data_IF_860407285514
#
_entry.id   IF_860407285514
#
_cell.length_a   1.000
_cell.length_b   1.000
_cell.length_c   1.000
_cell.angle_alpha   90.00
_cell.angle_beta   90.00
_cell.angle_gamma   90.00
#
_symmetry.space_group_name_H-M   'P 1'
#
loop_
_entity.id
_entity.type
_entity.pdbx_description
1 polymer ?
#
# COMPACT_ATOMS: atom_id res chain seq x y z
N UNK A 1 12.11 5.36 2.84
CA UNK A 1 11.81 6.70 2.10
C UNK A 1 11.05 7.20 3.05
N UNK A 2 9.43 7.21 3.96
CA UNK A 2 9.27 8.34 4.72
C UNK A 2 9.84 8.68 5.57
N UNK A 3 10.66 7.79 6.30
CA UNK A 3 11.69 8.19 7.34
C UNK A 3 12.21 9.76 6.12
N UNK A 4 13.28 8.87 5.95
CA UNK A 4 14.46 10.20 5.21
C UNK A 4 13.73 11.79 4.56
N UNK A 5 12.27 11.73 3.70
CA UNK A 5 11.43 12.73 3.49
C UNK A 5 11.67 13.50 4.70
N UNK A 6 10.75 12.78 6.07
CA UNK A 6 10.67 13.77 7.14
C UNK A 6 11.77 14.54 7.53
N UNK A 7 12.87 13.72 7.37
CA UNK A 7 14.23 14.37 8.04
C UNK A 7 15.08 15.59 7.04
N UNK A 8 14.48 15.17 5.63
CA UNK A 8 14.91 16.18 4.66
C UNK A 8 14.03 17.18 4.47
N UNK A 9 12.70 17.47 4.50
CA UNK A 9 12.34 18.30 4.13
C UNK A 9 11.75 18.93 5.30
N UNK A 10 11.93 20.48 5.53
CA UNK A 10 11.55 21.34 7.06
C UNK A 10 10.18 21.79 6.90
N UNK A 11 9.35 21.54 8.13
CA UNK A 11 7.75 21.50 8.16
C UNK A 11 7.41 23.15 7.57
N UNK A 12 7.79 24.02 7.39
CA UNK A 12 7.77 25.43 6.92
C UNK A 12 7.30 25.47 5.22
N UNK A 13 7.90 24.34 5.06
CA UNK A 13 7.89 24.60 3.27
C UNK A 13 6.63 23.37 2.89
N UNK A 14 6.13 24.43 2.04
CA UNK A 14 4.67 24.62 1.84
C UNK A 14 4.47 22.86 0.85
N UNK A 15 5.54 22.17 0.35
CA UNK A 15 5.76 20.97 -0.44
C UNK A 15 5.26 19.75 0.47
N UNK A 16 5.80 20.05 2.28
CA UNK A 16 5.28 18.83 3.14
C UNK A 16 4.18 18.59 3.18
N UNK A 17 3.41 19.54 3.82
CA UNK A 17 2.10 19.24 4.18
C UNK A 17 1.07 19.09 2.80
N UNK A 18 1.28 19.53 2.05
CA UNK A 18 0.91 19.44 0.31
C UNK A 18 0.96 17.66 -0.13
N UNK A 19 2.28 17.46 0.37
CA UNK A 19 2.58 15.92 -0.20
C UNK A 19 1.94 14.95 0.47
N UNK A 20 1.77 15.47 1.85
CA UNK A 20 0.98 14.68 2.99
C UNK A 20 -0.23 14.43 2.73
N UNK A 21 -0.99 15.74 2.09
CA UNK A 21 -2.38 15.83 1.87
C UNK A 21 -2.55 14.55 0.76
N UNK A 22 -1.93 14.60 0.51
CA UNK A 22 -1.90 13.83 -1.57
C UNK A 22 -1.89 12.52 -1.18
N UNK A 23 -1.07 11.97 -0.29
CA UNK A 23 -0.17 10.42 0.01
C UNK A 23 -1.84 9.89 1.06
N UNK A 24 -2.77 11.10 1.97
CA UNK A 24 -3.31 10.81 2.82
C UNK A 24 -4.88 10.91 1.57
N UNK A 25 -5.05 11.66 0.58
CA UNK A 25 -5.78 11.05 -0.23
C UNK A 25 -5.88 9.39 -0.85
N UNK A 26 -4.45 9.34 -1.48
CA UNK A 26 -4.19 8.10 -1.98
C UNK A 26 -4.64 6.86 -1.00
N UNK A 27 -4.34 6.96 0.40
CA UNK A 27 -4.77 6.54 1.22
C UNK A 27 -6.42 5.98 1.52
N UNK A 28 -6.98 7.03 1.49
CA UNK A 28 -8.38 7.53 1.67
C UNK A 28 -9.14 6.38 0.60
N UNK A 29 -8.42 6.10 -0.61
CA UNK A 29 -9.16 5.55 -2.10
C UNK A 29 -8.68 4.07 -1.88
N UNK A 30 -7.20 3.62 -1.33
CA UNK A 30 -7.40 2.48 -0.70
C UNK A 30 -8.10 1.65 -0.01
N UNK A 31 -8.36 2.18 0.99
CA UNK A 31 -8.72 2.05 1.92
C UNK A 31 -10.63 1.97 2.06
N UNK A 32 -10.82 2.60 1.02
CA UNK A 32 -12.44 2.65 0.45
C UNK A 32 -12.40 1.53 -0.86
N UNK A 33 -11.58 1.23 -1.10
CA UNK A 33 -11.88 0.11 -2.08
C UNK A 33 -11.31 -1.07 -1.05
N UNK A 34 -10.56 -0.87 0.07
CA UNK A 34 -10.31 -2.39 0.30
C UNK A 34 -11.95 -3.07 1.07
N UNK A 35 -12.28 -1.55 1.84
CA UNK A 35 -13.72 -1.86 3.01
C UNK A 35 -14.77 -2.24 1.85
N UNK A 36 -15.13 -1.52 0.32
CA UNK A 36 -15.70 -1.73 -0.16
C UNK A 36 -15.85 -3.05 -0.99
N UNK A 37 -14.92 -3.70 -1.60
CA UNK A 37 -14.58 -4.85 -2.04
C UNK A 37 -14.17 -5.84 -1.79
N UNK A 38 -13.22 -5.73 -0.89
CA UNK A 38 -12.26 -6.36 0.07
C UNK A 38 -12.29 -7.02 1.36
N UNK A 39 -13.23 -6.82 2.28
CA UNK A 39 -13.51 -6.10 3.52
C UNK A 39 -12.70 -7.53 4.49
N UNK A 40 -11.76 -7.06 5.18
CA UNK A 40 -11.33 -8.61 5.50
C UNK A 40 -11.95 -8.82 5.99
N UNK A 41 -12.89 -7.82 7.02
CA UNK A 41 -13.73 -8.04 8.29
C UNK A 41 -14.85 -9.57 8.13
N UNK A 42 -15.58 -9.32 6.70
CA UNK A 42 -16.18 -10.40 6.24
C UNK A 42 -15.82 -11.13 5.27
N UNK A 43 -14.39 -12.13 6.18
CA UNK A 43 -13.64 -12.62 5.94
C UNK A 43 -13.76 -14.44 6.42
N UNK A 44 -15.05 -15.04 6.25
CA UNK A 44 -14.86 -16.45 7.08
C UNK A 44 -14.14 -16.22 8.56
N UNK A 45 -14.53 -15.93 9.63
CA UNK A 45 -14.94 -16.62 10.87
C UNK A 45 -15.83 -17.36 11.20
N UNK A 46 -15.90 -18.25 11.18
CA UNK A 46 -15.01 -18.44 12.84
C UNK A 46 -13.87 -19.91 12.45
N UNK A 47 -14.44 -20.40 11.62
CA UNK A 47 -13.68 -21.88 11.07
C UNK A 47 -12.29 -21.82 9.94
N UNK A 48 -11.49 -21.53 10.03
CA UNK A 48 -10.53 -21.46 9.39
C UNK A 48 -9.86 -22.91 9.43
N UNK A 49 -9.34 -23.21 7.91
CA UNK A 49 -8.54 -25.10 7.78
C UNK A 49 -8.09 -25.27 8.47
N UNK A 50 -8.26 -26.45 9.36
CA UNK A 50 -7.24 -26.90 10.49
C UNK A 50 -5.58 -27.33 10.49
N UNK A 51 -5.58 -27.19 8.60
CA UNK A 51 -3.89 -27.67 8.46
C UNK A 51 -3.59 -26.59 7.78
N UNK A 52 -4.41 -24.73 7.90
CA UNK A 52 -3.72 -23.52 6.48
C UNK A 52 -4.41 -24.11 5.39
N UNK A 53 -4.84 -22.87 4.66
CA UNK A 53 -4.84 -23.35 3.10
C UNK A 53 -3.43 -23.08 2.44
N UNK A 54 -2.95 -24.52 2.20
CA UNK A 54 -2.23 -24.37 1.21
C UNK A 54 -2.25 -23.20 -0.45
N UNK A 55 -1.06 -22.53 -0.69
CA UNK A 55 -1.32 -21.33 -1.78
C UNK A 55 -1.93 -22.33 -3.01
N UNK A 56 -2.51 -21.35 -3.59
CA UNK A 56 -3.32 -21.96 -4.85
C UNK A 56 -2.31 -22.75 -5.65
N UNK A 57 -1.98 -23.93 -6.01
CA UNK A 57 -1.30 -24.45 -7.26
C UNK A 57 -0.32 -23.93 -7.62
N UNK A 58 -0.83 -22.87 -8.51
CA UNK A 58 -0.33 -21.78 -9.69
C UNK A 58 0.68 -20.73 -8.72
N UNK A 59 0.62 -20.46 -7.63
CA UNK A 59 1.57 -19.71 -6.79
C UNK A 59 2.62 -20.40 -6.17
N UNK A 60 3.22 -21.84 -6.47
CA UNK A 60 3.61 -22.06 -5.99
C UNK A 60 5.22 -22.04 -6.77
N UNK A 61 5.03 -21.61 -8.40
CA UNK A 61 5.96 -21.09 -8.97
C UNK A 61 6.56 -19.56 -8.35
N UNK A 62 7.89 -19.47 -8.12
CA UNK A 62 8.47 -18.82 -7.74
C UNK A 62 7.85 -17.20 -8.12
N UNK A 63 8.12 -17.63 -9.65
CA UNK A 63 7.54 -16.18 -10.52
C UNK A 63 6.40 -15.72 -10.66
N UNK A 64 5.10 -16.73 -10.62
CA UNK A 64 3.96 -16.27 -10.47
C UNK A 64 3.53 -15.52 -8.16
N UNK A 65 4.43 -16.09 -7.76
CA UNK A 65 4.27 -15.86 -6.48
C UNK A 65 4.64 -14.34 -6.34
N UNK A 66 5.60 -13.54 -6.89
CA UNK A 66 6.74 -12.57 -6.89
C UNK A 66 5.77 -11.56 -7.10
N UNK A 67 4.86 -11.75 -8.70
CA UNK A 67 4.23 -10.27 -8.67
C UNK A 67 3.59 -9.24 -7.89
N UNK A 68 2.65 -10.30 -6.75
CA UNK A 68 2.19 -8.76 -6.29
C UNK A 68 2.96 -8.00 -4.77
N UNK A 69 4.14 -8.95 -4.82
CA UNK A 69 4.67 -8.07 -3.72
C UNK A 69 5.63 -7.20 -4.60
N UNK A 70 6.03 -7.51 -5.78
CA UNK A 70 6.63 -6.53 -6.74
C UNK A 70 6.01 -5.47 -6.80
N UNK A 71 5.10 -5.45 -7.78
CA UNK A 71 3.68 -4.48 -7.72
C UNK A 71 3.20 -3.58 -6.55
N UNK A 72 3.45 -3.82 -5.02
CA UNK A 72 3.33 -3.25 -3.90
C UNK A 72 4.60 -2.70 -4.12
N UNK A 73 5.88 -2.94 -3.53
CA UNK A 73 7.05 -2.16 -3.68
C UNK A 73 7.06 -1.35 -4.49
N UNK A 74 6.73 -1.36 -5.84
CA UNK A 74 6.81 -0.45 -6.22
C UNK A 74 5.33 0.96 -6.16
N UNK A 75 4.07 0.38 -5.52
CA UNK A 75 3.63 1.56 -4.94
C UNK A 75 3.71 1.94 -3.66
N UNK A 76 4.33 1.45 -2.83
CA UNK A 76 4.66 1.78 -1.44
C UNK A 76 6.19 2.99 -2.06
N UNK A 77 7.38 2.37 -3.04
CA UNK A 77 8.31 2.60 -3.05
C UNK A 77 8.37 4.24 -3.88
N UNK A 78 7.62 4.59 -4.29
CA UNK A 78 7.31 5.34 -5.45
C UNK A 78 6.01 6.38 -4.93
N UNK A 79 4.98 6.52 -4.07
CA UNK A 79 4.44 7.23 -3.36
C UNK A 79 5.01 8.30 -2.93
N UNK A 80 5.48 8.61 -2.47
CA UNK A 80 6.61 9.79 -1.78
C UNK A 80 6.82 10.54 -2.66
N UNK A 81 7.64 10.66 -3.83
CA UNK A 81 7.73 11.50 -5.18
C UNK A 81 7.04 11.21 -6.05
N UNK A 82 6.32 10.51 -6.21
CA UNK A 82 4.90 10.64 -6.70
C UNK A 82 4.25 12.04 -6.14
N UNK A 83 3.74 11.86 -4.80
CA UNK A 83 3.57 13.27 -4.04
C UNK A 83 3.91 14.72 -4.19
N UNK A 84 5.19 14.50 -4.37
CA UNK A 84 6.11 15.78 -4.00
C UNK A 84 6.03 16.46 -5.39
N UNK A 85 5.76 15.56 -6.42
CA UNK A 85 5.44 15.84 -7.95
C UNK A 85 4.46 16.57 -8.14
N UNK A 86 3.27 16.68 -7.35
CA UNK A 86 1.93 16.66 -7.80
C UNK A 86 2.06 18.27 -6.75
N UNK A 87 2.96 18.07 -5.52
CA UNK A 87 2.78 19.59 -4.62
C UNK A 87 3.51 20.65 -4.81
N UNK A 88 4.23 20.20 -5.93
CA UNK A 88 5.14 21.69 -6.40
C UNK A 88 4.08 22.56 -7.07
#
# INVERSE_FOLDING_TARGET
MGFLFNRSVDNEVALKPLSIGIISIVLVGFLSFLLLTSNPFETILPFGPPNGADINPVLQDPALAIHPPTLYLGYVGFVIPFACALAF
#
